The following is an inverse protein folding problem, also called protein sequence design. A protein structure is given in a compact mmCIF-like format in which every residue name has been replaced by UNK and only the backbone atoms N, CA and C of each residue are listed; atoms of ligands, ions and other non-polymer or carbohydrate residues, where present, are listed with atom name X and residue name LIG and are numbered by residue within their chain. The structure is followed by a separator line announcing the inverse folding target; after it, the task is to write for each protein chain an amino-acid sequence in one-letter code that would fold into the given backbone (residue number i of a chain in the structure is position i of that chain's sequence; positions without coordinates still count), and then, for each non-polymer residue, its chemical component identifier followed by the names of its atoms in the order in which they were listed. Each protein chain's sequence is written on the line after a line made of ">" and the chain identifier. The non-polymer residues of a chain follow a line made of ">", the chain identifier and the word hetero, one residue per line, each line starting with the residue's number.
data_IF_383886271871
#
_entry.id   IF_383886271871
#
_cell.length_a   1.000
_cell.length_b   1.000
_cell.length_c   1.000
_cell.angle_alpha   90.00
_cell.angle_beta   90.00
_cell.angle_gamma   90.00
#
_symmetry.space_group_name_H-M   'P 1'
#
loop_
_entity.id
_entity.type
_entity.pdbx_description
1 polymer ?
#
# COMPACT_ATOMS: atom_id res chain seq x y z
N UNK A 1 22.49 4.62 33.28
CA UNK A 1 23.42 3.79 31.83
C UNK A 1 22.14 2.89 32.02
N UNK A 2 20.65 2.91 30.54
CA UNK A 2 19.32 2.71 30.41
C UNK A 2 20.04 1.66 28.78
N UNK A 3 19.98 0.35 29.19
CA UNK A 3 20.13 -1.06 28.09
C UNK A 3 19.34 -0.82 26.76
N UNK A 4 19.60 -0.40 26.36
CA UNK A 4 18.66 -0.45 24.77
C UNK A 4 19.12 -1.49 23.87
N UNK A 5 18.24 -2.20 24.60
CA UNK A 5 17.43 -3.46 23.93
C UNK A 5 18.13 -3.38 22.56
N UNK A 6 18.65 -3.55 21.47
CA UNK A 6 19.15 -3.17 20.41
C UNK A 6 18.10 -3.76 19.13
N UNK A 7 17.14 -3.42 18.64
CA UNK A 7 16.49 -4.23 17.49
C UNK A 7 17.12 -4.62 16.54
N UNK A 8 17.31 -5.85 16.12
CA UNK A 8 17.78 -6.50 14.86
C UNK A 8 16.91 -5.92 13.43
N UNK A 9 17.76 -5.46 12.86
CA UNK A 9 17.27 -5.05 11.70
C UNK A 9 16.87 -5.85 10.74
N UNK A 10 17.26 -7.15 10.96
CA UNK A 10 16.25 -8.20 9.86
C UNK A 10 14.82 -8.53 10.38
N UNK A 11 14.70 -8.63 11.73
CA UNK A 11 13.36 -9.03 12.17
C UNK A 11 12.42 -7.30 12.11
N UNK A 12 12.73 -6.48 12.33
CA UNK A 12 12.32 -4.88 12.43
C UNK A 12 11.87 -4.84 10.54
N UNK A 13 13.38 -5.31 9.62
CA UNK A 13 12.29 -5.38 7.71
C UNK A 13 11.64 -5.92 8.02
N UNK A 14 11.58 -7.06 8.34
CA UNK A 14 10.54 -8.42 8.00
C UNK A 14 9.12 -7.81 8.60
N UNK A 15 8.45 -7.37 9.93
CA UNK A 15 7.42 -6.56 10.04
C UNK A 15 6.85 -5.20 9.11
N UNK A 16 8.02 -4.33 8.80
CA UNK A 16 8.12 -3.23 7.84
C UNK A 16 7.95 -3.62 5.95
N UNK A 17 7.56 -4.89 6.14
CA UNK A 17 7.54 -5.73 4.15
C UNK A 17 8.52 -5.75 3.88
N UNK A 18 9.21 -5.78 4.83
CA UNK A 18 10.76 -6.43 4.11
C UNK A 18 11.99 -4.87 3.51
N UNK A 19 11.49 -3.73 3.08
CA UNK A 19 12.50 -2.65 3.42
C UNK A 19 11.66 -1.50 3.89
N UNK A 20 12.95 -0.73 3.84
CA UNK A 20 12.64 0.65 5.57
C UNK A 20 13.56 1.66 4.83
N UNK A 21 13.40 2.99 5.19
CA UNK A 21 13.95 4.04 5.34
C UNK A 21 15.11 3.77 6.75
N UNK A 22 16.37 4.44 6.81
CA UNK A 22 17.29 4.90 7.58
C UNK A 22 16.62 5.50 9.28
N UNK A 23 15.77 6.59 8.56
CA UNK A 23 15.17 7.75 9.53
C UNK A 23 13.89 6.58 10.19
N UNK A 24 13.32 5.52 9.63
CA UNK A 24 12.07 4.72 10.19
C UNK A 24 13.15 3.64 11.32
N UNK A 25 14.16 2.82 10.81
CA UNK A 25 14.32 2.01 11.43
C UNK A 25 15.44 2.51 12.55
N UNK A 26 15.59 3.64 12.51
CA UNK A 26 16.46 4.32 13.96
C UNK A 26 15.22 4.55 15.04
N UNK A 27 14.04 5.19 14.35
CA UNK A 27 12.93 5.58 15.52
C UNK A 27 12.72 4.30 16.21
N UNK A 28 12.55 2.86 15.42
CA UNK A 28 12.67 1.62 16.20
C UNK A 28 13.52 1.06 17.44
N UNK A 29 14.38 1.46 17.01
CA UNK A 29 15.87 1.54 18.06
C UNK A 29 16.47 0.37 16.91
N UNK A 30 16.58 0.58 15.65
CA UNK A 30 17.66 0.14 15.33
C UNK A 30 19.16 0.74 15.15
N UNK A 31 20.12 0.51 15.58
CA UNK A 31 21.59 0.89 15.67
C UNK A 31 22.16 1.19 14.89
N UNK A 32 23.31 1.86 14.41
CA UNK A 32 23.76 2.16 12.84
C UNK A 32 25.24 0.96 12.88
N UNK A 33 25.64 0.97 13.92
CA UNK A 33 26.44 -0.38 14.51
C UNK A 33 25.85 -1.48 13.45
N UNK A 34 24.45 -1.91 14.05
CA UNK A 34 23.96 -3.15 13.73
C UNK A 34 23.35 -3.41 12.34
N UNK A 35 23.24 -2.20 12.26
CA UNK A 35 22.56 -2.00 10.36
C UNK A 35 23.52 -2.53 9.89
N UNK A 36 25.02 -1.75 9.83
CA UNK A 36 26.24 -1.83 9.13
C UNK A 36 26.84 -3.34 9.60
N UNK A 37 26.74 -4.20 9.91
CA UNK A 37 26.99 -5.16 10.33
C UNK A 37 26.26 -6.40 9.35
N UNK A 38 24.73 -6.09 9.94
CA UNK A 38 23.93 -6.82 8.53
C UNK A 38 24.16 -6.28 7.30
N UNK A 39 24.77 -5.03 6.82
CA UNK A 39 24.60 -5.15 5.67
C UNK A 39 26.49 -5.96 5.21
N UNK A 40 26.99 -5.53 5.92
CA UNK A 40 28.27 -6.51 5.81
C UNK A 40 28.55 -7.50 5.75
N UNK A 41 27.29 -8.26 6.44
CA UNK A 41 27.20 -9.59 6.25
C UNK A 41 26.27 -10.49 5.01
N UNK A 42 25.71 -8.92 4.85
CA UNK A 42 24.76 -9.60 3.47
C UNK A 42 23.04 -9.92 4.06
N UNK A 43 23.21 -9.91 4.67
CA UNK A 43 21.46 -9.91 6.00
C UNK A 43 20.99 -8.73 5.70
N UNK A 44 21.18 -7.48 5.01
CA UNK A 44 20.40 -6.86 4.16
C UNK A 44 20.94 -5.58 3.19
N UNK A 45 20.22 -5.19 2.24
CA UNK A 45 21.05 -4.63 1.28
C UNK A 45 21.09 -2.92 1.73
N UNK A 46 21.45 -2.29 1.05
CA UNK A 46 21.28 -0.85 0.99
C UNK A 46 20.92 -0.61 -0.96
N UNK A 47 19.51 -0.22 -0.99
CA UNK A 47 19.25 -0.11 -2.42
C UNK A 47 19.14 1.49 -2.55
N UNK A 48 20.01 1.72 -2.19
CA UNK A 48 20.28 3.45 -2.00
C UNK A 48 19.32 4.47 -1.74
N UNK A 49 19.37 5.79 -1.48
CA UNK A 49 18.52 7.07 -1.11
C UNK A 49 18.23 6.91 0.19
N UNK A 50 19.10 6.28 1.20
CA UNK A 50 18.79 5.94 2.65
C UNK A 50 17.64 4.63 2.89
N UNK A 51 17.66 3.71 1.94
CA UNK A 51 16.64 2.96 2.03
C UNK A 51 17.62 1.44 2.17
N UNK A 52 16.86 0.69 2.96
CA UNK A 52 17.65 -0.61 3.69
C UNK A 52 16.43 -1.86 3.42
N UNK A 53 16.96 -3.06 2.83
CA UNK A 53 15.46 -4.14 3.36
C UNK A 53 16.11 -5.14 2.89
N UNK A 54 15.54 -6.45 2.90
CA UNK A 54 15.73 -7.65 2.86
C UNK A 54 16.71 -8.11 1.41
N UNK A 55 17.54 -9.33 1.11
CA UNK A 55 17.84 -9.29 -0.06
C UNK A 55 16.54 -9.74 -0.76
N UNK A 56 16.41 -9.38 -2.09
CA UNK A 56 15.47 -10.24 -3.60
C UNK A 56 14.24 -9.34 -3.09
N UNK A 57 14.18 -8.43 -2.45
CA UNK A 57 12.84 -7.68 -2.56
C UNK A 57 12.96 -7.23 -4.21
N UNK A 58 11.38 -7.72 -4.19
CA UNK A 58 10.88 -6.96 -5.60
C UNK A 58 11.47 -5.39 -6.10
N UNK A 59 11.85 -5.10 -7.20
CA UNK A 59 11.98 -3.59 -7.44
C UNK A 59 10.60 -2.37 -7.43
N UNK A 60 9.28 -2.83 -7.09
CA UNK A 60 8.55 -2.27 -6.94
C UNK A 60 8.26 -1.97 -5.92
N UNK A 61 8.41 -3.01 -4.61
CA UNK A 61 8.56 -2.54 -3.03
C UNK A 61 9.16 -1.28 -2.70
N UNK A 62 10.68 -1.33 -3.33
CA UNK A 62 11.49 -0.53 -3.35
C UNK A 62 11.21 0.81 -3.43
N UNK A 63 10.49 1.03 -4.68
CA UNK A 63 9.85 2.26 -5.47
C UNK A 63 8.99 2.75 -4.43
N UNK A 64 8.23 2.16 -3.74
CA UNK A 64 7.07 2.26 -3.21
C UNK A 64 7.54 2.84 -1.62
N UNK A 65 8.66 2.29 -0.79
CA UNK A 65 9.59 2.62 0.21
C UNK A 65 10.62 4.11 -0.31
N UNK A 66 10.71 4.17 -1.71
CA UNK A 66 11.57 5.41 -1.99
C UNK A 66 10.62 6.35 -2.17
N UNK A 67 8.84 6.52 -2.32
CA UNK A 67 7.67 7.34 -2.66
C UNK A 67 7.58 7.97 -1.24
N UNK A 68 8.62 7.63 0.02
CA UNK A 68 7.28 6.93 1.50
C UNK A 68 6.39 6.78 1.63
N UNK A 69 5.50 5.92 0.21
CA UNK A 69 4.53 5.16 0.16
C UNK A 69 3.82 3.79 1.12
N UNK A 70 3.18 3.03 1.37
CA UNK A 70 2.83 1.97 1.40
C UNK A 70 2.07 1.31 0.89
N UNK A 71 1.77 0.06 0.27
CA UNK A 71 0.55 0.02 -0.81
C UNK A 71 -0.68 -0.18 -0.26
N UNK A 72 -1.10 -0.06 -1.23
CA UNK A 72 -2.83 0.58 -0.85
C UNK A 72 -3.95 -0.50 -1.71
N UNK A 73 -5.31 0.40 -1.85
CA UNK A 73 -6.36 -0.30 -2.38
C UNK A 73 -6.43 -1.99 -2.63
N UNK A 74 -5.89 -1.94 -4.05
CA UNK A 74 -6.00 -3.61 -4.84
C UNK A 74 -4.63 -3.96 -3.98
N UNK A 75 -3.47 -3.45 -4.30
CA UNK A 75 -2.19 -3.60 -4.02
C UNK A 75 -2.32 -4.01 -2.58
N UNK A 76 -2.98 -3.30 -1.33
CA UNK A 76 -3.05 -3.45 -0.09
C UNK A 76 -3.94 -4.78 -0.31
N UNK A 77 -4.87 -5.00 -0.54
CA UNK A 77 -6.19 -6.29 -0.11
C UNK A 77 -4.88 -7.86 -0.83
N UNK A 78 -3.74 -7.33 -2.08
CA UNK A 78 -3.07 -8.82 -2.13
C UNK A 78 -2.06 -8.75 -1.12
N UNK A 79 -1.81 -8.04 -0.22
CA UNK A 79 -0.27 -8.26 0.70
C UNK A 79 -0.98 -8.63 2.05
N UNK A 80 -3.04 -8.11 1.93
CA UNK A 80 -3.39 -8.65 3.05
C UNK A 80 -3.71 -10.11 3.10
N UNK A 81 -3.55 -10.74 1.99
CA UNK A 81 -4.43 -11.83 1.29
C UNK A 81 -5.59 -11.86 1.26
N UNK A 82 -6.22 -10.61 0.89
CA UNK A 82 -7.36 -11.21 0.71
C UNK A 82 -7.79 -10.92 -0.73
N UNK A 83 -8.78 -12.19 -1.36
CA UNK A 83 -9.04 -12.33 -3.00
C UNK A 83 -9.18 -11.08 -3.47
N UNK A 84 -8.95 -10.76 -4.66
CA UNK A 84 -8.73 -9.65 -5.60
C UNK A 84 -8.88 -11.02 -6.77
N UNK A 85 -10.10 -10.30 -7.38
CA UNK A 85 -10.70 -11.27 -8.88
C UNK A 85 -9.62 -10.41 -9.71
N UNK A 86 -9.08 -9.15 -10.24
CA UNK A 86 -8.40 -8.86 -11.49
C UNK A 86 -7.03 -8.61 -10.60
N UNK A 87 -5.80 -9.10 -10.94
CA UNK A 87 -4.79 -8.35 -10.35
C UNK A 87 -4.78 -6.79 -10.90
N UNK A 88 -4.29 -5.74 -10.24
CA UNK A 88 -4.15 -4.60 -10.81
C UNK A 88 -3.06 -4.07 -11.58
N UNK A 89 -2.86 -4.05 -12.99
CA UNK A 89 -2.21 -3.78 -14.19
C UNK A 89 -1.19 -2.52 -13.40
N UNK A 90 -1.64 -1.67 -12.55
CA UNK A 90 -0.50 -0.53 -11.86
C UNK A 90 -0.83 -0.43 -10.53
N UNK A 91 0.17 -1.07 -10.24
CA UNK A 91 0.41 -1.06 -8.57
C UNK A 91 -0.33 0.41 -7.95
N UNK A 92 -1.10 0.13 -6.65
CA UNK A 92 -2.09 1.33 -6.37
C UNK A 92 -0.89 1.64 -4.78
N UNK A 93 -0.26 2.49 -4.28
CA UNK A 93 0.31 3.33 -3.23
C UNK A 93 -0.75 3.95 -2.66
N UNK A 94 -0.49 4.30 -1.17
CA UNK A 94 -0.98 5.38 -0.35
C UNK A 94 0.24 6.06 0.14
N UNK A 95 0.25 7.50 -0.18
CA UNK A 95 1.13 8.67 0.78
C UNK A 95 0.27 9.45 1.12
N UNK A 96 1.15 10.25 2.42
CA UNK A 96 0.58 11.31 3.16
C UNK A 96 1.03 12.52 2.61
N UNK A 97 1.56 13.06 1.46
CA UNK A 97 2.16 14.29 0.88
C UNK A 97 1.45 14.39 -0.53
N UNK A 98 1.13 15.58 -1.29
CA UNK A 98 0.85 16.23 -2.52
C UNK A 98 1.80 16.16 -3.82
N UNK A 99 3.15 15.19 -3.33
CA UNK A 99 4.37 14.74 -4.18
C UNK A 99 3.33 13.67 -5.18
N UNK A 100 3.89 14.18 -7.05
CA UNK A 100 3.59 13.21 -7.46
C UNK A 100 4.48 11.81 -7.02
N UNK A 101 4.05 10.71 -7.78
CA UNK A 101 4.70 9.30 -7.66
C UNK A 101 4.05 8.58 -8.82
N UNK A 102 5.61 8.62 -9.87
CA UNK A 102 5.07 8.30 -11.40
C UNK A 102 4.74 6.34 -11.18
N UNK A 103 4.29 5.93 -11.81
CA UNK A 103 4.18 4.46 -11.85
C UNK A 103 3.64 3.42 -11.07
N UNK A 104 2.83 4.45 -10.13
CA UNK A 104 1.62 4.08 -9.23
C UNK A 104 0.24 4.43 -9.11
N UNK A 105 -0.62 3.87 -8.93
CA UNK A 105 -2.21 4.64 -8.74
C UNK A 105 -2.20 5.51 -7.49
N UNK A 106 -1.60 6.65 -7.47
CA UNK A 106 -1.26 7.11 -6.15
C UNK A 106 -3.27 7.66 -5.34
N UNK A 107 -3.27 7.09 -3.96
CA UNK A 107 -4.42 7.34 -2.73
C UNK A 107 -3.47 8.54 -1.88
N UNK A 108 -4.20 9.43 -1.35
CA UNK A 108 -4.09 10.12 -0.55
C UNK A 108 -4.40 10.03 0.55
N UNK A 109 -3.89 9.25 1.83
CA UNK A 109 -4.31 9.32 2.92
C UNK A 109 -3.27 9.02 4.08
N UNK A 110 -3.76 9.35 4.97
CA UNK A 110 -2.85 9.07 6.61
C UNK A 110 -2.85 7.64 7.02
N UNK A 111 -1.15 8.06 7.13
CA UNK A 111 -0.08 6.73 7.23
C UNK A 111 -0.32 6.88 8.69
N UNK A 112 -0.39 5.00 9.08
CA UNK A 112 -0.33 3.98 8.32
C UNK A 112 -2.02 3.79 8.09
N UNK A 113 -2.34 2.86 6.86
CA UNK A 113 -3.61 2.62 6.53
C UNK A 113 -4.04 1.06 7.80
N UNK A 114 -4.97 1.40 8.51
CA UNK A 114 -5.89 0.31 8.92
C UNK A 114 -6.91 -0.56 7.42
N UNK A 115 -7.03 -1.75 7.84
CA UNK A 115 -8.02 -2.67 7.15
C UNK A 115 -8.98 -1.94 6.70
N UNK A 116 -9.94 -0.96 7.48
CA UNK A 116 -11.00 -0.51 6.82
C UNK A 116 -10.43 1.08 5.64
N UNK A 117 -9.39 1.33 5.54
CA UNK A 117 -8.99 2.47 4.71
C UNK A 117 -8.31 1.39 3.83
N UNK A 118 -8.05 0.84 3.62
CA UNK A 118 -8.31 -0.10 2.82
C UNK A 118 -9.05 -0.14 1.56
N UNK A 119 -10.25 -1.07 2.47
CA UNK A 119 -11.59 -0.85 2.05
C UNK A 119 -11.77 0.28 1.60
N UNK A 120 -11.97 1.26 2.20
CA UNK A 120 -12.36 2.80 1.68
C UNK A 120 -11.76 3.18 0.13
N UNK A 121 -10.65 2.72 0.33
CA UNK A 121 -10.12 3.05 -1.18
C UNK A 121 -10.25 2.23 -2.46
N UNK A 122 -10.52 1.13 -2.24
CA UNK A 122 -11.12 -0.03 -3.27
C UNK A 122 -12.08 0.12 -3.35
N UNK A 123 -13.28 0.38 -2.85
CA UNK A 123 -14.83 0.90 -3.07
C UNK A 123 -15.11 2.37 -3.82
N UNK A 124 -13.52 3.02 -3.61
CA UNK A 124 -13.94 4.16 -4.65
C UNK A 124 -12.81 4.23 -5.70
N UNK A 125 -12.01 3.01 -5.83
CA UNK A 125 -11.24 3.08 -7.23
C UNK A 125 -11.41 1.52 -7.95
N UNK A 126 -11.80 0.65 -6.71
CA UNK A 126 -11.72 -0.47 -8.41
C UNK A 126 -13.02 -0.33 -9.28
N UNK A 127 -13.64 -1.63 -10.29
CA UNK A 127 -14.63 -2.13 -10.55
C UNK A 127 -15.15 -2.39 -9.31
N UNK A 128 -16.79 -1.93 -9.20
CA UNK A 128 -17.55 -2.76 -8.49
C UNK A 128 -17.98 -4.70 -8.35
N UNK A 129 -17.17 -4.96 -9.13
CA UNK A 129 -17.20 -6.59 -9.18
C UNK A 129 -15.88 -6.73 -8.46
N UNK A 130 -15.02 -6.42 -8.26
CA UNK A 130 -13.67 -6.19 -7.87
C UNK A 130 -13.52 -5.97 -6.38
N UNK A 131 -14.33 -4.43 -6.27
CA UNK A 131 -14.66 -3.76 -5.19
C UNK A 131 -15.42 -5.21 -4.29
N UNK A 132 -16.40 -5.87 -4.75
CA UNK A 132 -17.04 -6.47 -3.94
C UNK A 132 -16.74 -7.58 -3.40
N UNK A 133 -15.86 -8.22 -4.11
CA UNK A 133 -14.89 -9.78 -3.99
C UNK A 133 -13.81 -9.53 -2.64
N UNK A 134 -13.00 -8.05 -3.15
CA UNK A 134 -12.44 -7.95 -2.32
C UNK A 134 -12.91 -7.41 -0.43
N UNK A 135 -13.99 -6.69 -0.53
CA UNK A 135 -14.88 -6.64 0.54
C UNK A 135 -15.19 -8.24 0.98
N UNK A 136 -16.15 -9.11 0.43
CA UNK A 136 -16.54 -9.92 0.70
C UNK A 136 -15.27 -10.76 1.82
N UNK A 137 -14.45 -10.92 0.78
CA UNK A 137 -13.23 -11.79 1.32
C UNK A 137 -12.29 -10.69 2.92
N UNK A 138 -12.37 -9.57 2.92
CA UNK A 138 -12.02 -8.82 3.83
C UNK A 138 -13.22 -8.73 5.04
N UNK A 139 -14.21 -9.04 4.95
CA UNK A 139 -15.16 -9.68 6.18
C UNK A 139 -15.05 -10.86 6.21
N UNK A 140 -15.01 -12.11 5.60
CA UNK A 140 -14.47 -13.39 6.06
C UNK A 140 -13.58 -13.65 6.64
N UNK A 141 -12.47 -12.90 6.22
CA UNK A 141 -10.87 -12.82 7.14
C UNK A 141 -10.59 -12.31 8.36
N UNK A 142 -11.73 -11.32 8.58
CA UNK A 142 -11.63 -10.01 10.13
C UNK A 142 -13.24 -10.02 9.99
N UNK A 143 -13.98 -10.80 11.02
CA UNK A 143 -15.31 -10.41 11.55
C UNK A 143 -15.71 -9.22 11.92
N UNK A 144 -14.36 -8.33 12.49
CA UNK A 144 -14.95 -7.17 13.15
C UNK A 144 -14.96 -6.10 12.53
N UNK A 145 -14.41 -6.55 11.40
CA UNK A 145 -14.42 -5.09 10.07
C UNK A 145 -16.47 -4.89 9.66
N UNK A 146 -17.15 -6.01 9.56
CA UNK A 146 -18.29 -5.68 9.68
C UNK A 146 -18.99 -4.84 10.18
N UNK A 147 -18.81 -4.93 11.64
CA UNK A 147 -18.98 -3.99 12.83
C UNK A 147 -18.69 -2.55 12.43
N UNK A 148 -17.41 -2.21 12.21
CA UNK A 148 -16.67 -1.22 12.06
C UNK A 148 -17.62 -0.57 10.30
N UNK A 149 -18.08 -0.99 9.49
CA UNK A 149 -18.57 -0.59 8.55
C UNK A 149 -19.69 -0.31 8.73
N UNK A 150 -20.22 -1.11 9.06
CA UNK A 150 -22.01 -0.30 9.31
C UNK A 150 -21.83 0.76 10.75
N UNK A 151 -21.00 0.99 11.64
CA UNK A 151 -20.49 1.94 12.45
C UNK A 151 -20.48 2.79 11.25
N UNK A 152 -19.42 2.81 10.85
CA UNK A 152 -19.01 4.05 9.88
C UNK A 152 -20.22 4.53 8.90
N UNK A 153 -20.96 3.64 8.06
CA UNK A 153 -22.04 4.07 7.52
C UNK A 153 -23.67 4.60 8.62
N UNK A 154 -23.65 3.94 9.72
CA UNK A 154 -24.98 4.67 10.61
C UNK A 154 -24.16 6.09 11.09
N UNK A 155 -22.54 5.75 11.16
CA UNK A 155 -22.35 7.74 11.44
C UNK A 155 -22.40 8.62 10.37
N UNK A 156 -22.43 7.81 9.02
CA UNK A 156 -22.94 9.39 7.79
C UNK A 156 -24.03 9.40 7.86
N UNK A 157 -24.51 8.68 8.51
CA UNK A 157 -26.61 8.80 8.23
C UNK A 157 -27.22 8.58 6.88
N UNK A 158 -28.61 8.58 7.21
CA UNK A 158 -29.30 8.00 6.19
C UNK A 158 -29.35 9.30 4.95
N UNK A 159 -28.66 8.47 3.65
CA UNK A 159 -28.79 8.78 2.58
C UNK A 159 -30.33 9.38 2.17
N UNK A 160 -30.63 10.36 1.90
CA UNK A 160 -32.00 10.70 1.84
C UNK A 160 -32.98 10.08 0.46
N UNK A 161 -34.21 9.44 0.28
CA UNK A 161 -34.61 8.40 -0.55
C UNK A 161 -34.60 8.54 -1.94
N UNK A 162 -34.21 9.68 -2.43
CA UNK A 162 -33.92 10.14 -4.06
C UNK A 162 -33.09 9.53 -4.14
N UNK A 163 -32.20 9.18 -3.17
CA UNK A 163 -30.86 8.41 -3.63
C UNK A 163 -30.47 6.84 -3.33
N UNK A 164 -31.80 6.22 -3.40
CA UNK A 164 -32.05 4.99 -3.40
C UNK A 164 -32.06 3.93 -4.00
N UNK A 165 -31.88 4.17 -5.18
CA UNK A 165 -32.09 3.18 -6.08
C UNK A 165 -30.41 2.81 -7.19
N UNK A 166 -29.20 3.77 -6.70
CA UNK A 166 -28.33 3.84 -7.59
C UNK A 166 -26.79 4.32 -6.76
N UNK A 167 -26.91 5.16 -5.37
CA UNK A 167 -25.76 5.71 -4.64
C UNK A 167 -25.46 4.83 -3.64
N UNK A 168 -25.35 3.59 -3.42
CA UNK A 168 -24.12 2.84 -2.48
C UNK A 168 -23.24 2.81 -3.23
N UNK A 169 -22.95 3.33 -4.56
CA UNK A 169 -21.53 3.29 -4.99
C UNK A 169 -21.26 4.82 -5.46
N UNK A 170 -21.91 5.68 -5.40
CA UNK A 170 -21.82 7.38 -6.21
C UNK A 170 -22.38 8.48 -4.52
N UNK A 171 -21.41 8.01 -3.68
CA UNK A 171 -21.25 9.63 -3.18
C UNK A 171 -20.20 10.43 -3.73
N UNK A 172 -20.12 11.63 -3.79
CA UNK A 172 -19.68 12.42 -4.89
C UNK A 172 -18.19 12.74 -3.99
N UNK A 173 -17.06 11.93 -4.50
CA UNK A 173 -16.11 12.07 -4.93
C UNK A 173 -15.50 10.68 -5.91
N UNK A 174 -16.72 9.87 -5.78
CA UNK A 174 -16.27 8.86 -7.23
C UNK A 174 -17.15 9.39 -8.26
N UNK A 175 -16.09 10.15 -9.15
CA UNK A 175 -16.36 10.37 -10.24
C UNK A 175 -15.70 8.76 -11.16
N UNK A 176 -17.48 8.24 -11.86
CA UNK A 176 -17.51 7.28 -12.61
C UNK A 176 -16.89 7.52 -13.85
N UNK A 177 -15.74 7.58 -13.76
CA UNK A 177 -14.98 7.46 -15.36
C UNK A 177 -15.05 6.25 -16.16
N UNK A 178 -16.09 6.74 -17.12
CA UNK A 178 -16.16 5.57 -17.89
C UNK A 178 -14.52 5.29 -18.68
N UNK A 179 -14.49 3.94 -18.65
CA UNK A 179 -13.22 3.12 -19.13
C UNK A 179 -12.96 4.23 -20.55
N UNK A 180 -11.60 4.41 -20.18
CA UNK A 180 -10.83 5.19 -21.74
C UNK A 180 -10.66 3.46 -22.46
N UNK A 181 -10.56 3.66 -23.74
CA UNK A 181 -10.68 2.40 -24.75
C UNK A 181 -9.18 2.40 -24.18
N UNK A 182 -8.73 1.12 -24.16
CA UNK A 182 -7.64 0.48 -24.03
C UNK A 182 -6.81 0.53 -24.65
N UNK A 183 -6.12 1.22 -25.89
CA UNK A 183 -5.47 1.01 -26.57
C UNK A 183 -3.68 1.86 -26.49
N UNK A 184 -3.31 1.76 -24.97
CA UNK A 184 -2.02 2.30 -24.72
C UNK A 184 -0.93 1.33 -24.19
N UNK A 185 -0.07 1.16 -25.44
CA UNK A 185 1.19 0.70 -25.90
C UNK A 185 2.00 0.91 -24.54
N UNK A 186 2.53 0.03 -24.17
CA UNK A 186 3.46 -0.13 -23.18
C UNK A 186 4.71 0.78 -23.92
N UNK A 187 5.58 1.35 -23.34
CA UNK A 187 6.96 2.18 -24.18
C UNK A 187 7.88 0.99 -23.99
N UNK A 188 8.48 0.12 -24.66
CA UNK A 188 9.42 -0.97 -24.44
C UNK A 188 11.02 -0.14 -24.41
N UNK A 189 10.74 0.34 -23.21
CA UNK A 189 12.14 1.30 -22.93
C UNK A 189 12.61 0.63 -21.10
N UNK A 190 12.74 -0.37 -21.39
CA UNK A 190 13.83 -1.16 -20.26
C UNK A 190 14.96 -1.88 -20.73
N UNK A 191 15.16 -1.54 -22.31
CA UNK A 191 16.34 -2.30 -23.02
C UNK A 191 17.37 -1.23 -23.22
N UNK A 192 17.82 -0.27 -22.54
CA UNK A 192 19.30 -0.19 -22.59
C UNK A 192 20.12 0.41 -21.50
N UNK A 193 21.53 0.26 -21.78
CA UNK A 193 22.53 1.46 -20.55
C UNK A 193 22.76 -0.30 -19.42
N UNK A 194 23.58 -1.16 -20.24
CA UNK A 194 24.90 -1.00 -20.13
C UNK A 194 25.81 -0.70 -19.26
N UNK A 195 26.66 -1.69 -18.97
CA UNK A 195 27.88 -1.88 -19.06
C UNK A 195 28.56 -0.07 -17.80
N UNK A 196 29.04 0.06 -16.91
CA UNK A 196 30.45 0.20 -16.08
C UNK A 196 30.41 -0.32 -14.72
#
# INVERSE_FOLDING_TARGET
>A
MHGWEMADPVNVLKTMGGSSRWKTLMRVGVSQSTLRNAVKSGAVVRYGFGIYGLPGLPKLRIAMHQADGVPACLSAAEELGWWVLHQPKIPHIAVDHGRQVPYFIKHRARLPLSALDVIVQVLDCAPELDALVVLCSAIRKNKSLSRKLLAAFVAAGPTTPEKCSLDLIHTPSLRLKSSPDFTAKIPDSLSAHRSF
#
